data_IF_686610664587
#
_entry.id   IF_686610664587
#
_cell.length_a   1.000
_cell.length_b   1.000
_cell.length_c   1.000
_cell.angle_alpha   90.00
_cell.angle_beta   90.00
_cell.angle_gamma   90.00
#
_symmetry.space_group_name_H-M   'P 1'
#
loop_
_entity.id
_entity.type
_entity.pdbx_description
1 polymer ?
#
# COMPACT_ATOMS: atom_id res chain seq x y z
N UNK A 1 9.90 -37.03 10.12
CA UNK A 1 8.23 -36.19 10.48
C UNK A 1 7.53 -37.63 10.23
N UNK A 2 6.73 -37.85 11.48
CA UNK A 2 5.93 -38.86 11.90
C UNK A 2 4.80 -38.53 10.58
N UNK A 3 4.41 -40.07 10.72
CA UNK A 3 2.98 -40.32 9.76
C UNK A 3 1.83 -39.71 10.32
N UNK A 4 1.73 -39.13 11.14
CA UNK A 4 0.44 -38.71 11.37
C UNK A 4 0.61 -37.09 11.43
N UNK A 5 1.90 -36.21 11.12
CA UNK A 5 1.47 -35.40 11.24
C UNK A 5 2.21 -35.00 9.36
N UNK A 6 2.05 -35.51 8.89
CA UNK A 6 2.53 -35.56 7.32
C UNK A 6 0.41 -35.35 6.74
N UNK A 7 -0.03 -36.10 7.52
CA UNK A 7 -1.90 -36.23 6.86
C UNK A 7 -2.15 -35.13 7.50
N UNK A 8 -2.07 -34.61 8.41
CA UNK A 8 -2.47 -33.72 8.96
C UNK A 8 -2.27 -31.94 8.65
N UNK A 9 -1.01 -32.12 8.59
CA UNK A 9 -0.44 -31.26 7.19
C UNK A 9 -1.39 -31.23 5.85
N UNK A 10 -1.47 -32.26 5.54
CA UNK A 10 -1.92 -32.66 3.85
C UNK A 10 -3.36 -32.04 4.14
N UNK A 11 -4.37 -32.27 4.85
CA UNK A 11 -5.60 -32.46 4.78
C UNK A 11 -6.08 -30.19 5.50
N UNK A 12 -5.01 -29.97 6.38
CA UNK A 12 -4.95 -28.55 6.09
C UNK A 12 -4.43 -27.82 5.65
N UNK A 13 -5.21 -26.90 4.74
CA UNK A 13 -4.04 -26.28 3.51
C UNK A 13 -3.40 -25.19 3.57
N UNK A 14 -4.16 -24.32 5.09
CA UNK A 14 -3.50 -23.63 5.56
C UNK A 14 -1.94 -23.42 6.41
N UNK A 15 -1.71 -24.84 6.44
CA UNK A 15 -0.21 -25.68 6.85
C UNK A 15 0.69 -25.59 6.06
N UNK A 16 -0.74 -25.23 4.26
CA UNK A 16 0.58 -25.71 3.43
C UNK A 16 1.65 -24.75 2.59
N UNK A 17 3.14 -24.91 2.31
CA UNK A 17 3.82 -23.78 1.90
C UNK A 17 3.00 -23.21 0.50
N UNK A 18 3.42 -21.48 1.28
CA UNK A 18 3.42 -20.93 0.14
C UNK A 18 2.96 -21.08 -1.06
N UNK A 19 3.89 -20.98 -1.81
CA UNK A 19 4.42 -21.62 -2.54
C UNK A 19 3.19 -22.98 -3.43
N UNK A 20 3.08 -23.85 -2.77
CA UNK A 20 2.41 -24.63 -3.09
C UNK A 20 0.68 -24.62 -3.52
N UNK A 21 0.22 -23.09 -2.56
CA UNK A 21 -0.96 -22.93 -2.54
C UNK A 21 -1.05 -21.76 -3.65
N UNK A 22 -0.09 -21.48 -4.08
CA UNK A 22 -0.29 -20.23 -5.81
C UNK A 22 -0.22 -20.94 -6.47
N UNK A 23 0.59 -22.30 -6.81
CA UNK A 23 0.79 -23.60 -7.89
C UNK A 23 -0.58 -23.95 -7.95
N UNK A 24 -1.49 -24.26 -7.46
CA UNK A 24 -2.50 -24.28 -7.28
C UNK A 24 -3.40 -23.82 -8.40
N UNK A 25 -3.01 -22.02 -8.56
CA UNK A 25 -3.83 -21.23 -8.40
C UNK A 25 -3.65 -21.00 -10.24
N UNK A 26 -1.90 -21.25 -10.35
CA UNK A 26 -1.99 -21.37 -11.90
C UNK A 26 -2.64 -22.16 -12.96
N UNK A 27 -2.91 -23.29 -12.82
CA UNK A 27 -3.39 -23.62 -13.60
C UNK A 27 -5.25 -22.75 -14.21
N UNK A 28 -5.64 -21.88 -13.22
CA UNK A 28 -6.81 -20.83 -13.31
C UNK A 28 -6.25 -19.86 -13.94
N UNK A 29 -5.37 -19.08 -13.89
CA UNK A 29 -4.41 -18.34 -14.29
C UNK A 29 -3.87 -18.43 -15.67
N UNK A 30 -3.38 -19.87 -16.21
CA UNK A 30 -3.14 -19.55 -17.81
C UNK A 30 -4.27 -20.44 -18.09
N UNK A 31 -5.61 -21.00 -17.73
CA UNK A 31 -6.98 -20.38 -18.56
C UNK A 31 -7.26 -18.83 -18.97
N UNK A 32 -7.37 -18.18 -17.81
CA UNK A 32 -7.36 -16.67 -18.16
C UNK A 32 -6.56 -16.01 -19.06
N UNK A 33 -5.04 -16.38 -18.84
CA UNK A 33 -4.38 -16.11 -20.14
C UNK A 33 -4.44 -16.63 -21.85
N UNK A 34 -5.15 -17.37 -22.03
CA UNK A 34 -5.62 -18.45 -22.73
C UNK A 34 -6.88 -17.72 -23.63
N UNK A 35 -7.86 -17.32 -22.34
CA UNK A 35 -8.76 -17.34 -22.96
C UNK A 35 -8.93 -15.23 -22.90
N UNK A 36 -8.08 -14.62 -22.48
CA UNK A 36 -7.96 -13.08 -22.90
C UNK A 36 -7.23 -12.62 -23.67
N UNK A 37 -6.33 -14.25 -24.09
CA UNK A 37 -4.84 -13.68 -25.28
C UNK A 37 -3.82 -13.00 -24.72
N UNK A 38 -3.57 -12.53 -23.34
CA UNK A 38 -2.49 -11.68 -22.80
C UNK A 38 -2.25 -12.63 -21.92
N UNK A 39 -0.84 -12.68 -21.35
CA UNK A 39 -0.25 -12.70 -20.06
C UNK A 39 -0.76 -12.18 -19.04
N UNK A 40 -0.72 -10.89 -19.21
CA UNK A 40 -0.79 -9.24 -18.20
C UNK A 40 -2.37 -8.99 -18.51
N UNK A 41 -3.40 -9.83 -18.45
CA UNK A 41 -4.95 -9.68 -18.62
C UNK A 41 -5.30 -8.56 -17.52
N UNK A 42 -4.94 -8.54 -16.64
CA UNK A 42 -5.19 -8.15 -15.57
C UNK A 42 -4.67 -6.62 -15.07
N UNK A 43 -3.72 -6.19 -16.19
CA UNK A 43 -3.37 -4.57 -16.42
C UNK A 43 -4.73 -3.69 -16.56
N UNK A 44 -5.68 -4.65 -17.29
CA UNK A 44 -6.63 -3.78 -17.59
C UNK A 44 -7.34 -3.40 -16.93
N UNK A 45 -7.74 -3.56 -15.63
CA UNK A 45 -8.50 -3.59 -14.50
C UNK A 45 -8.66 -2.62 -13.93
N UNK A 46 -7.50 -1.63 -13.96
CA UNK A 46 -7.16 -0.16 -13.84
C UNK A 46 -6.38 0.70 -14.37
N UNK A 47 -6.78 0.93 -16.01
CA UNK A 47 -5.86 1.05 -17.22
C UNK A 47 -5.16 2.95 -16.69
N UNK A 48 -5.58 3.22 -15.91
CA UNK A 48 -4.69 4.75 -15.43
C UNK A 48 -3.68 4.45 -14.70
N UNK A 49 -3.67 3.19 -13.93
CA UNK A 49 -2.35 2.79 -13.13
C UNK A 49 -1.13 1.87 -13.88
N UNK A 50 0.13 2.18 -13.29
CA UNK A 50 1.02 1.60 -13.52
C UNK A 50 0.86 -0.05 -13.58
N UNK A 51 0.68 -0.72 -14.19
CA UNK A 51 0.73 -2.60 -14.20
C UNK A 51 -0.72 -2.51 -13.64
N UNK A 52 -1.68 -2.17 -13.74
CA UNK A 52 -2.98 -2.28 -13.42
C UNK A 52 -3.29 -1.97 -11.93
N UNK A 53 -2.26 -1.60 -10.92
CA UNK A 53 -1.87 -1.18 -9.64
C UNK A 53 -1.65 -2.64 -9.05
N UNK A 54 -0.85 -3.83 -9.64
CA UNK A 54 -0.40 -4.83 -9.29
C UNK A 54 0.87 -4.73 -8.55
N UNK A 55 2.07 -4.09 -8.64
CA UNK A 55 3.10 -3.37 -8.58
C UNK A 55 3.85 -2.30 -9.10
N UNK A 56 4.64 -2.12 -7.86
CA UNK A 56 5.72 -1.11 -8.53
C UNK A 56 4.86 0.19 -9.26
N UNK A 57 3.82 0.81 -8.89
CA UNK A 57 2.84 2.22 -9.09
C UNK A 57 3.70 3.06 -7.76
N UNK A 58 3.92 4.37 -8.45
CA UNK A 58 4.08 5.60 -7.45
C UNK A 58 2.86 6.09 -6.92
N UNK A 59 2.92 5.94 -5.44
CA UNK A 59 1.93 6.96 -4.27
C UNK A 59 0.96 7.63 -5.44
N UNK A 60 1.95 8.61 -5.91
CA UNK A 60 1.43 9.87 -6.65
C UNK A 60 0.73 9.56 -7.93
N UNK A 61 0.97 8.42 -8.42
CA UNK A 61 -0.19 8.21 -9.57
C UNK A 61 -1.66 8.08 -8.60
N UNK A 62 -1.73 7.25 -7.81
CA UNK A 62 -2.78 7.04 -7.53
C UNK A 62 -4.02 8.26 -6.53
N UNK A 63 -2.95 9.51 -6.05
CA UNK A 63 -3.57 10.52 -5.54
C UNK A 63 -3.62 11.50 -6.43
N UNK A 64 -2.94 11.67 -7.64
CA UNK A 64 -3.17 12.51 -9.08
C UNK A 64 -4.92 11.48 -9.80
N UNK A 65 -5.52 10.36 -9.46
CA UNK A 65 -6.40 10.05 -9.61
C UNK A 65 -7.62 10.72 -8.65
N UNK A 66 -7.09 10.81 -7.42
CA UNK A 66 -8.27 11.05 -6.43
C UNK A 66 -8.49 12.24 -6.11
N UNK A 67 -9.64 12.91 -5.90
CA UNK A 67 -9.86 14.25 -5.62
C UNK A 67 -9.56 14.68 -4.35
N UNK A 68 -8.78 16.00 -4.27
CA UNK A 68 -7.63 16.52 -2.89
C UNK A 68 -8.47 16.42 -1.74
N UNK A 69 -9.65 16.39 -1.61
CA UNK A 69 -10.63 16.72 -0.39
C UNK A 69 -10.52 14.78 0.66
N UNK A 70 -9.98 13.92 -0.28
CA UNK A 70 -10.39 12.55 -0.40
C UNK A 70 -9.07 11.78 0.27
N UNK A 71 -8.03 12.70 0.35
CA UNK A 71 -6.90 12.02 1.11
C UNK A 71 -6.13 13.17 1.94
N UNK A 72 -4.53 12.71 2.37
CA UNK A 72 -4.67 13.99 3.47
C UNK A 72 -3.25 14.88 2.27
N UNK A 73 -2.94 16.16 2.84
CA UNK A 73 -2.35 17.02 1.95
C UNK A 73 -0.70 16.29 2.02
N UNK A 74 -0.40 16.47 0.95
CA UNK A 74 0.51 15.72 -0.29
C UNK A 74 1.51 16.66 -0.38
N UNK A 75 2.75 16.24 -0.85
CA UNK A 75 4.08 17.16 -1.16
C UNK A 75 4.79 15.86 -1.62
N UNK A 76 5.45 16.10 -2.68
CA UNK A 76 6.57 15.05 -3.83
C UNK A 76 8.26 15.96 -3.17
N UNK A 77 8.71 15.12 -3.02
CA UNK A 77 10.23 15.48 -3.15
C UNK A 77 11.23 14.26 -3.48
N UNK A 78 12.23 15.63 -4.25
CA UNK A 78 13.08 14.46 -4.94
C UNK A 78 14.64 14.36 -4.20
N UNK A 79 15.11 13.14 -3.56
CA UNK A 79 16.02 13.30 -2.98
C UNK A 79 17.43 14.10 -3.54
N UNK A 80 17.67 14.81 -4.80
CA UNK A 80 18.24 15.95 -5.33
C UNK A 80 17.48 17.27 -4.32
N UNK A 81 16.64 17.47 -3.85
CA UNK A 81 16.00 18.55 -3.76
C UNK A 81 16.87 19.13 -2.49
N UNK A 82 17.33 20.74 -2.51
CA UNK A 82 18.19 21.48 -1.77
C UNK A 82 16.99 21.12 -0.51
N UNK A 83 18.15 20.87 0.65
CA UNK A 83 16.89 20.88 1.94
C UNK A 83 16.20 22.81 2.30
N UNK A 84 16.76 23.59 1.89
CA UNK A 84 15.94 24.77 1.50
C UNK A 84 14.88 25.08 1.08
N UNK A 85 14.46 24.40 0.03
CA UNK A 85 13.50 24.37 -0.75
C UNK A 85 12.56 23.67 -0.59
N UNK A 86 13.03 22.12 0.52
CA UNK A 86 11.77 21.75 0.97
C UNK A 86 11.03 22.58 2.03
N UNK A 87 11.80 23.09 2.73
CA UNK A 87 11.04 24.04 4.12
C UNK A 87 10.53 24.63 3.39
N UNK A 88 10.78 25.68 2.54
CA UNK A 88 9.96 26.28 1.65
C UNK A 88 8.69 25.68 1.39
N UNK A 89 8.48 24.24 0.41
CA UNK A 89 7.59 23.80 0.06
C UNK A 89 6.85 23.61 1.45
N UNK A 90 7.30 22.98 2.37
CA UNK A 90 6.28 23.07 3.30
C UNK A 90 5.95 24.11 4.10
N UNK A 91 6.82 25.60 4.19
CA UNK A 91 5.73 26.50 4.21
C UNK A 91 4.66 27.08 3.74
N UNK A 92 4.76 26.97 1.82
CA UNK A 92 4.19 27.46 0.96
C UNK A 92 2.75 26.19 0.89
N UNK A 93 3.23 25.03 1.55
CA UNK A 93 2.15 24.32 1.49
C UNK A 93 1.09 23.88 2.97
N UNK A 94 1.55 25.20 4.31
CA UNK A 94 1.55 25.27 5.16
C UNK A 94 1.34 23.67 5.79
N UNK A 95 2.16 23.00 6.06
CA UNK A 95 2.42 21.88 6.43
C UNK A 95 2.68 22.43 8.12
N UNK A 96 2.35 21.37 8.86
CA UNK A 96 2.89 21.85 10.27
C UNK A 96 3.40 20.37 10.81
N UNK A 97 4.45 20.28 11.93
CA UNK A 97 4.78 19.24 12.73
C UNK A 97 3.73 19.09 13.56
N UNK A 98 3.61 17.22 13.86
CA UNK A 98 4.45 16.09 12.99
C UNK A 98 3.16 15.94 11.98
N UNK A 99 4.07 15.72 11.06
CA UNK A 99 3.36 14.96 9.54
C UNK A 99 4.67 13.56 9.17
N UNK A 100 3.84 12.77 8.16
CA UNK A 100 4.77 11.36 7.55
C UNK A 100 5.54 11.91 6.61
N UNK A 101 6.44 10.83 6.71
CA UNK A 101 7.10 10.89 5.30
C UNK A 101 7.59 8.95 5.31
N UNK A 102 7.39 9.08 3.61
CA UNK A 102 6.86 7.68 2.94
C UNK A 102 8.38 7.78 1.44
N UNK A 103 8.25 6.88 1.07
CA UNK A 103 8.75 6.59 -0.09
C UNK A 103 7.73 6.53 -1.16
N UNK A 104 7.59 7.38 -2.68
CA UNK A 104 6.62 7.37 -3.25
C UNK A 104 6.40 5.79 -3.97
N UNK A 105 7.40 5.11 -4.37
CA UNK A 105 7.21 3.74 -4.38
C UNK A 105 8.11 3.02 -3.19
N UNK A 106 6.90 2.12 -2.36
CA UNK A 106 7.43 1.01 -1.11
C UNK A 106 6.48 0.44 -0.68
N UNK A 107 6.95 -0.84 -0.19
CA UNK A 107 5.93 -1.69 0.35
C UNK A 107 6.36 -2.15 1.70
N UNK A 108 5.42 -2.40 2.51
CA UNK A 108 5.80 -2.91 4.42
C UNK A 108 5.85 -1.74 5.11
N UNK A 109 5.67 -1.06 4.89
CA UNK A 109 5.78 0.14 5.34
C UNK A 109 7.86 0.60 5.93
N UNK A 110 8.48 0.31 4.67
CA UNK A 110 9.82 0.48 4.88
C UNK A 110 10.16 1.34 4.57
N UNK A 111 10.70 2.69 5.35
CA UNK A 111 11.43 3.76 5.30
C UNK A 111 10.10 4.94 5.92
N UNK A 112 8.84 4.24 6.36
CA UNK A 112 8.10 5.17 6.49
C UNK A 112 8.14 5.96 8.10
N UNK A 113 8.37 7.00 8.46
CA UNK A 113 9.20 7.66 9.36
C UNK A 113 7.44 8.94 10.11
N UNK A 114 7.30 9.19 11.24
CA UNK A 114 6.75 10.12 11.58
C UNK A 114 7.56 11.46 12.03
N UNK A 115 7.62 12.95 11.69
CA UNK A 115 8.74 13.25 11.76
C UNK A 115 7.99 14.67 12.82
N UNK A 116 8.61 15.17 13.99
CA UNK A 116 8.30 15.56 15.10
C UNK A 116 9.04 16.71 14.93
N UNK A 117 9.73 16.82 14.15
CA UNK A 117 10.43 18.10 13.69
C UNK A 117 11.77 18.31 12.51
N UNK A 118 12.60 19.43 12.36
CA UNK A 118 13.32 19.93 11.02
C UNK A 118 14.15 19.01 10.93
N UNK A 119 15.03 18.50 12.18
CA UNK A 119 16.39 17.89 12.44
C UNK A 119 16.40 16.76 11.98
N UNK A 120 14.77 15.85 12.25
CA UNK A 120 14.24 14.68 11.95
C UNK A 120 14.26 14.42 10.12
N UNK A 121 13.76 15.81 9.99
CA UNK A 121 13.41 15.77 8.49
C UNK A 121 14.38 15.14 7.63
N UNK A 122 15.80 16.44 8.22
CA UNK A 122 16.91 17.00 7.58
C UNK A 122 17.70 15.85 7.56
N UNK A 123 18.00 14.52 8.64
CA UNK A 123 18.59 13.77 8.51
C UNK A 123 17.74 12.21 7.41
N UNK A 124 16.67 12.24 7.64
CA UNK A 124 15.40 11.54 6.80
C UNK A 124 15.84 11.79 5.15
N UNK A 125 15.75 13.32 4.88
CA UNK A 125 16.22 13.38 3.59
C UNK A 125 17.74 13.10 2.70
N UNK A 126 18.63 14.03 3.99
CA UNK A 126 19.94 12.80 3.64
C UNK A 126 20.43 11.21 3.36
N UNK A 127 19.74 10.67 4.49
CA UNK A 127 19.70 9.21 4.21
C UNK A 127 18.99 8.31 3.10
N UNK A 128 17.92 8.83 2.77
CA UNK A 128 16.90 8.60 1.57
C UNK A 128 17.46 8.40 0.26
N UNK A 129 17.65 7.54 -0.53
CA UNK A 129 18.30 7.87 -2.00
C UNK A 129 16.97 7.66 -2.55
N UNK A 130 15.80 7.92 -2.51
CA UNK A 130 14.81 8.11 -3.19
C UNK A 130 13.83 9.03 -3.24
N UNK A 131 12.87 8.80 -4.44
CA UNK A 131 11.66 10.16 -4.50
C UNK A 131 10.83 9.81 -3.32
N UNK A 132 10.35 10.32 -2.48
CA UNK A 132 9.38 10.55 -1.53
C UNK A 132 8.63 11.43 -0.95
N UNK A 133 7.09 11.02 -0.11
CA UNK A 133 5.86 11.93 -0.06
C UNK A 133 6.18 12.24 1.35
N UNK A 134 5.90 13.69 1.41
CA UNK A 134 5.74 14.24 3.04
C UNK A 134 4.01 14.25 2.88
N UNK A 135 3.44 13.86 4.11
CA UNK A 135 1.89 13.60 4.18
C UNK A 135 1.63 14.33 5.31
N UNK A 136 0.34 14.78 5.53
CA UNK A 136 -0.16 15.37 6.82
C UNK A 136 -0.19 13.92 7.66
N UNK A 137 -0.15 14.27 8.65
CA UNK A 137 -0.16 12.71 9.84
C UNK A 137 -1.87 12.42 10.46
N UNK A 138 -2.42 11.33 9.43
CA UNK A 138 -3.65 11.28 10.30
C UNK A 138 -4.39 10.67 10.96
N UNK A 139 -4.94 11.07 12.44
CA UNK A 139 -4.76 10.60 13.68
C UNK A 139 -6.52 10.28 13.60
N UNK A 140 -7.24 9.80 13.42
CA UNK A 140 -8.42 9.22 12.90
C UNK A 140 -8.50 7.80 13.85
N UNK A 141 -9.57 7.83 14.53
CA UNK A 141 -9.54 6.34 15.59
C UNK A 141 -9.81 5.56 14.94
N UNK A 142 -10.30 5.42 13.80
CA UNK A 142 -10.73 4.17 13.25
C UNK A 142 -10.06 3.86 11.66
N UNK A 143 -9.21 3.05 11.39
CA UNK A 143 -8.19 2.50 10.10
C UNK A 143 -9.44 1.55 9.50
N UNK A 144 -9.96 1.66 8.32
CA UNK A 144 -10.78 0.69 7.79
C UNK A 144 -10.26 0.40 6.09
N UNK A 145 -10.09 -0.75 5.53
CA UNK A 145 -10.04 -2.07 4.45
C UNK A 145 -11.46 -1.97 3.78
N UNK A 146 -11.43 -1.63 2.43
CA UNK A 146 -12.73 -1.20 1.73
C UNK A 146 -12.21 -1.99 0.11
N UNK A 147 -13.09 -3.19 0.22
CA UNK A 147 -12.46 -3.74 -1.22
C UNK A 147 -14.15 -3.61 -1.80
N UNK A 148 -13.87 -2.72 -3.04
CA UNK A 148 -14.58 -2.37 -3.80
C UNK A 148 -14.36 -2.67 -5.73
N UNK A 149 -15.04 -3.44 -6.49
CA UNK A 149 -14.66 -3.45 -7.95
C UNK A 149 -16.02 -2.80 -8.60
N UNK A 150 -15.91 -2.92 -9.88
CA UNK A 150 -17.46 -2.02 -10.72
C UNK A 150 -16.70 -1.69 -12.19
N UNK A 151 -17.33 -2.68 -12.64
CA UNK A 151 -17.65 -2.59 -14.42
C UNK A 151 -17.63 -1.40 -15.36
N UNK A 152 -16.80 -1.38 -16.00
CA UNK A 152 -16.51 -0.39 -16.82
C UNK A 152 -17.39 0.35 -17.44
N UNK A 153 -19.29 -0.61 -17.23
CA UNK A 153 -20.21 -0.13 -17.76
C UNK A 153 -20.90 -0.07 -16.71
N UNK A 154 -21.31 0.30 -15.32
CA UNK A 154 -22.00 0.87 -14.06
C UNK A 154 -21.61 2.08 -13.85
N UNK A 155 -22.57 2.65 -13.57
CA UNK A 155 -22.49 3.52 -12.89
C UNK A 155 -21.73 3.94 -10.89
N UNK A 156 -22.47 2.48 -10.45
CA UNK A 156 -21.89 2.55 -9.08
C UNK A 156 -21.35 0.46 -9.62
N UNK A 157 -20.22 0.89 -7.91
CA UNK A 157 -19.43 -0.77 -7.80
C UNK A 157 -20.20 -1.51 -6.47
N UNK A 158 -19.69 -2.15 -6.12
CA UNK A 158 -19.98 -3.24 -5.08
C UNK A 158 -19.10 -3.33 -4.50
N UNK A 159 -19.26 -3.16 -2.53
CA UNK A 159 -18.17 -3.16 -1.98
C UNK A 159 -18.54 -5.20 -1.35
N UNK A 160 -17.29 -5.83 -1.67
CA UNK A 160 -17.53 -6.94 -1.73
C UNK A 160 -17.05 -7.16 0.01
N UNK A 161 -16.07 -6.22 0.48
CA UNK A 161 -15.24 -6.64 1.68
C UNK A 161 -14.89 -5.22 2.85
N UNK A 162 -15.27 -5.33 3.86
CA UNK A 162 -15.36 -4.38 5.04
C UNK A 162 -13.93 -4.37 5.92
N UNK A 163 -13.39 -4.04 5.88
CA UNK A 163 -11.93 -4.86 6.67
C UNK A 163 -11.67 -3.47 7.92
N UNK A 164 -12.09 -3.27 9.35
CA UNK A 164 -11.28 -2.69 10.70
C UNK A 164 -10.54 -3.11 10.39
N UNK A 165 -9.58 -2.88 10.73
CA UNK A 165 -8.27 -3.12 11.38
C UNK A 165 -7.86 -2.31 12.62
N UNK A 166 -7.60 -2.89 13.66
CA UNK A 166 -6.94 -2.76 14.93
C UNK A 166 -5.62 -3.22 15.17
N UNK A 167 -5.02 -2.69 16.13
CA UNK A 167 -3.13 -3.14 16.25
C UNK A 167 -3.70 -4.25 17.46
N UNK A 168 -2.74 -4.98 17.11
CA UNK A 168 -2.37 -6.33 17.89
C UNK A 168 -2.27 -5.72 19.36
N UNK A 169 -3.15 -6.12 20.68
CA UNK A 169 -2.92 -6.23 21.50
C UNK A 169 -3.03 -7.59 22.60
N UNK A 170 -3.25 -7.48 23.69
CA UNK A 170 -3.00 -8.53 24.59
C UNK A 170 -3.68 -8.51 25.95
N UNK A 171 -4.60 -8.54 26.20
CA UNK A 171 -5.31 -8.61 27.45
C UNK A 171 -4.87 -9.53 27.90
N UNK A 172 -4.50 -9.75 29.44
CA UNK A 172 -4.29 -10.47 30.54
C UNK A 172 -5.46 -11.29 31.35
N UNK A 173 -5.41 -12.15 31.82
CA UNK A 173 -6.74 -12.85 32.29
C UNK A 173 -6.38 -12.89 33.97
N UNK A 174 -4.74 -12.35 34.22
CA UNK A 174 -4.76 -12.74 35.55
C UNK A 174 -3.70 -14.03 36.21
N UNK A 175 -4.07 -14.97 34.64
CA UNK A 175 -3.30 -16.16 34.97
C UNK A 175 -2.37 -16.58 34.88
#
# INVERSE_FOLDING_TARGET
>A
MSWKSFWEKAGNWELWPFKLRYFLISPVWLWYCLRSGSLWFFSSSNPTLTFGGLDGEPKREMYDLLPKEYYPKTIYISPKDAFEDIKLLLRQNGFHYPFVVKPDVGAKGLLFRKIDKEEELKFYHEKNPVDYIIQDLVMYPLEVSVFYYRYPNEQKGVITGFIQKDLMDVYGDGK
#
